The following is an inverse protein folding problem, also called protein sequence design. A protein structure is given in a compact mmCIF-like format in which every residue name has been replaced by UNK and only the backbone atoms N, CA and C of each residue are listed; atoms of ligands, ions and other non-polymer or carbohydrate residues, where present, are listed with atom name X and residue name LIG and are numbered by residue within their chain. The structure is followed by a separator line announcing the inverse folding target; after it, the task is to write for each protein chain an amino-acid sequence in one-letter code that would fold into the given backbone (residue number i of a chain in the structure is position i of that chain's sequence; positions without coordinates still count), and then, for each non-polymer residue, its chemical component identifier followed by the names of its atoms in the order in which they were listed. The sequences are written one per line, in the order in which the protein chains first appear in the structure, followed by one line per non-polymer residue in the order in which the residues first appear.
data_IF_370076970680
#
_entry.id   IF_370076970680
#
_cell.length_a   1.000
_cell.length_b   1.000
_cell.length_c   1.000
_cell.angle_alpha   90.00
_cell.angle_beta   90.00
_cell.angle_gamma   90.00
#
_symmetry.space_group_name_H-M   'P 1'
#
loop_
_entity.id
_entity.type
_entity.pdbx_description
1 polymer ?
#
# COMPACT_ATOMS: atom_id res chain seq x y z
N UNK A 1 -13.71 -25.56 -4.31
CA UNK A 1 -13.48 -24.55 -3.64
C UNK A 1 -12.26 -24.82 -2.64
N UNK A 2 -11.79 -23.48 -2.61
CA UNK A 2 -10.39 -23.53 -1.45
C UNK A 2 -10.84 -23.13 -0.95
N UNK A 3 -9.72 -23.93 0.51
CA UNK A 3 -10.12 -23.40 1.82
C UNK A 3 -9.10 -22.82 2.78
N UNK A 4 -8.91 -21.65 2.66
CA UNK A 4 -8.05 -20.66 3.61
C UNK A 4 -7.97 -20.00 4.77
N UNK A 5 -6.99 -19.93 5.55
CA UNK A 5 -7.46 -19.26 7.19
C UNK A 5 -6.34 -17.57 6.48
N UNK A 6 -7.02 -16.71 6.96
CA UNK A 6 -6.76 -15.65 6.72
C UNK A 6 -6.82 -14.89 7.78
N UNK A 7 -5.56 -14.04 8.56
CA UNK A 7 -5.64 -13.62 9.75
C UNK A 7 -5.18 -12.02 9.18
N UNK A 8 -5.25 -11.36 10.07
CA UNK A 8 -5.26 -9.68 9.78
C UNK A 8 -4.95 -9.60 11.34
N UNK A 9 -4.05 -8.07 11.43
CA UNK A 9 -3.83 -7.54 12.61
C UNK A 9 -3.66 -5.87 12.28
N UNK A 10 -4.14 -4.82 13.34
CA UNK A 10 -4.22 -3.49 12.67
C UNK A 10 -4.41 -2.77 14.38
N UNK A 11 -2.97 -2.42 13.94
CA UNK A 11 -2.76 -1.70 15.75
C UNK A 11 -2.58 0.25 15.41
N UNK A 12 -3.04 1.42 15.95
CA UNK A 12 -3.12 2.57 15.30
C UNK A 12 -2.96 3.27 16.99
N UNK A 13 -2.01 4.08 17.01
CA UNK A 13 -1.58 5.03 17.77
C UNK A 13 -2.00 6.60 17.28
N UNK A 14 -2.34 7.40 18.22
CA UNK A 14 -2.75 8.89 17.96
C UNK A 14 -2.26 9.65 19.16
N UNK A 15 -2.08 10.75 19.01
CA UNK A 15 -1.43 11.61 19.95
C UNK A 15 -1.45 13.07 19.37
N UNK A 16 -1.49 14.02 20.13
CA UNK A 16 -1.69 15.67 19.30
C UNK A 16 -0.75 15.94 20.25
N UNK A 17 -0.14 16.95 19.83
CA UNK A 17 1.60 17.81 20.40
C UNK A 17 1.20 19.44 19.99
N UNK A 18 1.95 20.09 20.28
CA UNK A 18 1.85 21.56 19.74
C UNK A 18 0.34 22.47 20.37
N UNK A 19 -0.20 22.39 21.12
CA UNK A 19 -0.91 22.14 22.13
C UNK A 19 -2.63 22.14 21.25
N UNK A 20 -2.54 20.70 20.53
CA UNK A 20 -3.38 20.08 20.36
C UNK A 20 -3.71 20.30 18.82
N UNK A 21 -2.17 21.46 18.52
CA UNK A 21 -2.97 21.91 16.82
C UNK A 21 -2.16 20.76 15.72
N UNK A 22 -1.15 19.92 16.42
CA UNK A 22 -0.52 18.76 15.24
C UNK A 22 -1.19 17.34 15.48
N UNK A 23 -1.68 16.86 14.81
CA UNK A 23 -2.27 15.26 14.87
C UNK A 23 -0.64 14.61 15.08
N UNK A 24 -0.39 13.40 15.58
CA UNK A 24 0.56 12.35 15.20
C UNK A 24 -0.18 11.18 14.93
N UNK A 25 0.30 10.04 13.77
CA UNK A 25 -0.38 8.97 13.91
C UNK A 25 0.59 8.17 13.78
N UNK A 26 0.56 6.65 14.04
CA UNK A 26 0.96 5.58 13.66
C UNK A 26 0.15 4.70 13.54
N UNK A 27 0.03 3.95 12.30
CA UNK A 27 -0.67 2.89 12.03
C UNK A 27 0.20 1.45 11.25
N UNK A 28 0.08 0.23 12.33
CA UNK A 28 0.78 -0.66 12.03
C UNK A 28 -0.43 -2.08 11.81
N UNK A 29 -0.32 -2.04 9.96
CA UNK A 29 -1.03 -3.38 9.81
C UNK A 29 -0.80 -4.65 9.20
N UNK A 30 -0.82 -6.02 9.32
CA UNK A 30 -0.33 -7.17 9.05
C UNK A 30 -1.13 -8.38 8.71
N UNK A 31 -0.85 -8.98 7.83
CA UNK A 31 -1.86 -10.28 7.45
C UNK A 31 -0.83 -11.17 7.15
N UNK A 32 -1.78 -12.35 7.20
CA UNK A 32 -1.31 -13.61 6.69
C UNK A 32 -2.05 -14.65 6.23
N UNK A 33 -2.31 -15.36 4.88
CA UNK A 33 -3.06 -16.27 4.20
C UNK A 33 -2.43 -17.43 4.08
N UNK A 34 -3.04 -18.71 4.54
CA UNK A 34 -2.57 -20.15 5.22
C UNK A 34 -3.54 -20.74 4.16
N UNK A 35 -2.98 -21.83 3.14
CA UNK A 35 -4.25 -22.60 2.26
C UNK A 35 -4.39 -23.75 3.12
N UNK A 36 -5.40 -24.71 2.80
CA UNK A 36 -5.37 -25.49 3.48
C UNK A 36 -5.88 -26.60 2.66
N UNK A 37 -5.28 -27.87 3.35
CA UNK A 37 -5.51 -29.39 2.14
C UNK A 37 -4.93 -29.45 1.35
N UNK A 38 -3.64 -28.51 0.95
CA UNK A 38 -2.89 -28.71 -0.17
C UNK A 38 -3.09 -27.64 -1.27
N UNK A 39 -4.14 -26.88 -1.00
CA UNK A 39 -4.39 -26.02 -2.40
C UNK A 39 -3.61 -24.90 -2.08
N UNK A 40 -3.85 -24.38 -3.77
CA UNK A 40 -2.96 -22.69 -3.75
C UNK A 40 -3.97 -21.94 -3.49
N UNK A 41 -3.72 -20.82 -2.93
CA UNK A 41 -4.70 -19.51 -3.13
C UNK A 41 -5.06 -18.89 -4.53
N UNK A 42 -5.72 -18.66 -4.86
CA UNK A 42 -6.74 -17.84 -5.88
C UNK A 42 -6.01 -16.05 -5.68
N UNK A 43 -5.63 -15.79 -6.95
CA UNK A 43 -5.51 -14.54 -7.00
C UNK A 43 -6.16 -13.49 -6.03
N UNK A 44 -7.80 -14.03 -6.14
CA UNK A 44 -8.77 -13.34 -5.75
C UNK A 44 -9.14 -13.17 -4.28
N UNK A 45 -8.03 -14.46 -3.56
CA UNK A 45 -8.04 -14.32 -2.26
C UNK A 45 -7.03 -13.59 -1.63
N UNK A 46 -5.60 -13.05 -2.42
CA UNK A 46 -4.76 -12.89 -1.52
C UNK A 46 -4.78 -10.83 -1.51
N UNK A 47 -3.75 -10.91 -0.79
CA UNK A 47 -3.57 -9.21 -0.64
C UNK A 47 -3.22 -8.55 -1.58
N UNK A 48 -3.09 -7.39 -1.63
CA UNK A 48 -3.00 -6.01 -2.79
C UNK A 48 -2.59 -5.06 -1.89
N UNK A 49 -1.64 -4.28 -2.63
CA UNK A 49 -1.02 -3.55 -1.18
C UNK A 49 -1.93 -1.83 -1.56
N UNK A 50 -3.12 -2.17 -2.42
CA UNK A 50 -3.62 -1.10 -2.75
C UNK A 50 -4.53 0.11 -1.27
N UNK A 51 -3.55 1.36 -1.30
CA UNK A 51 -4.40 2.15 0.21
C UNK A 51 -3.74 1.25 1.35
N UNK A 52 -2.58 0.74 1.42
CA UNK A 52 -1.60 0.03 2.18
C UNK A 52 -0.76 0.98 2.07
N UNK A 53 -0.21 1.00 1.19
CA UNK A 53 1.14 2.09 1.38
C UNK A 53 0.44 3.25 -0.35
N UNK A 54 0.71 4.44 0.28
CA UNK A 54 -0.20 5.59 -0.75
C UNK A 54 1.49 5.78 -1.71
N UNK A 55 1.10 6.24 -2.84
CA UNK A 55 1.96 6.50 -3.91
C UNK A 55 2.54 5.81 -4.67
N UNK A 56 1.55 4.90 -5.06
CA UNK A 56 1.39 3.44 -5.97
C UNK A 56 0.09 3.59 -6.43
N UNK A 57 -0.06 3.01 -7.87
CA UNK A 57 -1.25 2.82 -8.69
C UNK A 57 -1.68 1.68 -7.82
N UNK A 58 -3.05 1.53 -8.06
CA UNK A 58 -3.90 0.18 -8.05
C UNK A 58 -3.21 -1.31 -8.46
N UNK A 59 -2.52 -1.83 -7.50
CA UNK A 59 -2.17 -3.54 -8.23
C UNK A 59 -0.68 -2.83 -8.46
N UNK A 60 -0.30 -1.72 -8.03
CA UNK A 60 1.35 -1.49 -8.12
C UNK A 60 2.27 -1.97 -7.50
N UNK A 61 2.15 -2.31 -6.47
CA UNK A 61 3.00 -3.11 -5.54
C UNK A 61 2.71 -4.43 -5.18
N UNK A 62 3.62 -5.93 -4.99
CA UNK A 62 3.72 -7.04 -4.44
C UNK A 62 4.05 -7.82 -5.62
N UNK A 63 4.19 -9.25 -5.75
CA UNK A 63 4.57 -10.44 -6.64
C UNK A 63 3.62 -9.81 -7.83
N UNK A 64 4.74 -9.82 -8.82
CA UNK A 64 3.81 -9.94 -10.21
C UNK A 64 4.53 -10.70 -10.95
N UNK A 65 3.64 -11.74 -12.20
CA UNK A 65 4.46 -12.08 -13.25
C UNK A 65 5.38 -11.63 -14.30
N UNK A 66 6.55 -11.30 -14.01
CA UNK A 66 7.28 -10.89 -14.77
C UNK A 66 7.91 -11.22 -16.43
N UNK A 67 7.01 -12.99 -16.19
CA UNK A 67 7.01 -13.21 -17.57
C UNK A 67 6.29 -13.00 -18.14
N UNK A 68 5.11 -11.98 -18.08
CA UNK A 68 3.80 -11.52 -18.89
C UNK A 68 3.90 -10.44 -19.38
N UNK A 69 3.33 -10.37 -20.61
CA UNK A 69 3.99 -9.05 -21.18
C UNK A 69 3.27 -7.86 -20.31
N UNK A 70 2.16 -8.09 -19.89
CA UNK A 70 1.63 -6.57 -18.87
C UNK A 70 2.02 -6.87 -17.60
N UNK A 71 2.73 -7.87 -17.09
CA UNK A 71 3.55 -8.13 -15.80
C UNK A 71 2.28 -7.87 -14.61
N UNK A 72 1.62 -8.84 -14.86
CA UNK A 72 0.32 -8.89 -14.11
C UNK A 72 0.46 -9.05 -12.53
N UNK A 73 -0.02 -8.53 -12.16
CA UNK A 73 -0.36 -7.92 -10.12
C UNK A 73 -0.84 -9.25 -10.11
N UNK A 74 -0.15 -10.15 -9.20
CA UNK A 74 -0.61 -11.55 -8.46
C UNK A 74 -1.14 -11.49 -6.86
N UNK A 75 -0.79 -10.08 -6.02
CA UNK A 75 -0.81 -9.92 -5.06
C UNK A 75 0.29 -10.90 -3.92
N UNK A 76 -0.56 -11.04 -2.72
CA UNK A 76 0.55 -11.83 -1.93
C UNK A 76 0.23 -12.45 -0.46
N UNK A 77 0.67 -13.56 0.04
CA UNK A 77 -0.43 -13.99 0.73
C UNK A 77 0.04 -13.54 2.62
N UNK A 78 1.12 -13.02 2.33
CA UNK A 78 1.87 -11.61 3.64
C UNK A 78 1.75 -10.39 3.37
N UNK A 79 1.52 -9.84 4.11
CA UNK A 79 1.57 -8.27 3.96
C UNK A 79 2.38 -7.23 5.61
N UNK A 80 2.79 -6.84 5.32
CA UNK A 80 3.17 -5.99 6.51
C UNK A 80 3.35 -4.65 6.36
N UNK A 81 2.80 -3.58 6.62
CA UNK A 81 2.82 -2.12 6.44
C UNK A 81 3.07 -1.14 7.82
N UNK A 82 3.53 0.08 7.42
CA UNK A 82 3.43 0.42 8.24
C UNK A 82 3.12 2.23 8.17
N UNK A 83 2.25 2.64 8.58
CA UNK A 83 1.86 4.46 8.44
C UNK A 83 2.26 5.19 8.76
N UNK A 84 2.88 6.03 9.30
CA UNK A 84 3.44 7.87 10.11
C UNK A 84 2.68 8.88 9.37
N UNK A 85 2.10 9.50 9.93
CA UNK A 85 1.12 10.68 9.76
C UNK A 85 1.62 11.82 10.82
N UNK A 86 1.38 12.77 10.08
CA UNK A 86 0.98 14.04 10.55
C UNK A 86 0.03 15.22 9.99
N UNK A 87 -0.72 15.45 10.70
CA UNK A 87 -1.57 16.47 10.22
C UNK A 87 -2.03 18.02 11.00
N UNK A 88 -1.93 18.60 10.28
CA UNK A 88 -1.12 20.10 10.61
C UNK A 88 -2.30 21.47 10.28
N UNK A 89 -2.47 22.83 10.89
CA UNK A 89 -2.95 24.12 10.42
C UNK A 89 -2.16 24.38 9.29
N UNK A 90 -2.60 25.00 8.04
CA UNK A 90 -1.54 25.25 6.95
C UNK A 90 -1.59 27.06 7.78
N UNK A 91 -2.20 27.94 8.41
CA UNK A 91 -2.20 29.37 9.04
C UNK A 91 -3.13 29.56 8.26
N UNK A 92 -4.43 28.63 7.36
CA UNK A 92 -5.50 29.63 6.84
C UNK A 92 -7.04 29.58 8.14
N UNK A 93 -7.45 30.78 7.39
CA UNK A 93 -8.78 30.74 8.63
C UNK A 93 -9.50 29.33 8.58
N UNK A 94 -10.18 29.21 9.76
CA UNK A 94 -11.18 27.82 10.03
C UNK A 94 -12.07 27.68 9.01
N UNK A 95 -12.59 28.94 8.36
CA UNK A 95 -13.79 28.73 7.56
C UNK A 95 -13.62 28.45 5.88
N UNK A 96 -12.20 27.96 5.54
CA UNK A 96 -12.16 27.44 4.68
C UNK A 96 -11.83 26.20 4.80
N UNK A 97 -11.65 25.33 6.12
CA UNK A 97 -11.64 24.27 6.24
C UNK A 97 -10.37 23.21 5.33
N UNK A 98 -8.98 23.99 5.58
CA UNK A 98 -8.09 24.08 4.34
C UNK A 98 -6.92 23.48 5.93
N UNK A 99 -6.85 22.05 5.81
CA UNK A 99 -5.30 21.60 6.76
C UNK A 99 -4.45 20.65 5.68
N UNK A 100 -3.42 20.56 6.30
CA UNK A 100 -2.22 20.14 5.41
C UNK A 100 -1.55 18.49 6.42
N UNK A 101 -1.53 18.10 5.78
CA UNK A 101 -0.10 17.06 6.68
C UNK A 101 1.29 16.49 5.59
N UNK A 102 1.51 15.49 6.59
CA UNK A 102 2.80 14.73 5.73
C UNK A 102 2.63 13.50 6.18
N UNK A 103 3.00 12.56 5.14
CA UNK A 103 3.39 11.28 5.81
C UNK A 103 5.11 10.58 5.34
N UNK A 104 4.72 9.33 5.92
CA UNK A 104 6.11 8.45 5.54
C UNK A 104 5.28 6.93 5.88
N UNK A 105 5.00 6.32 4.71
CA UNK A 105 4.94 4.53 4.56
C UNK A 105 5.61 3.77 4.23
N UNK A 106 5.21 2.43 4.86
CA UNK A 106 7.09 1.80 4.65
C UNK A 106 6.16 0.47 4.36
N UNK A 107 6.36 -0.71 3.87
CA UNK A 107 6.23 -1.95 3.81
C UNK A 107 6.30 -2.77 2.72
N UNK A 108 5.68 -3.76 2.63
CA UNK A 108 5.39 -4.97 1.24
C UNK A 108 4.86 -6.21 1.54
N UNK A 109 3.93 -6.32 0.12
CA UNK A 109 3.54 -7.77 0.10
C UNK A 109 4.02 -8.91 -0.82
N UNK A 110 4.19 -9.48 0.13
CA UNK A 110 5.29 -11.05 -0.30
C UNK A 110 4.21 -12.64 -0.31
N UNK A 111 5.37 -13.05 -0.88
CA UNK A 111 4.73 -14.52 -0.39
C UNK A 111 3.53 -15.32 -1.42
N UNK A 112 4.03 -16.24 -2.47
CA UNK A 112 3.04 -16.93 -2.91
C UNK A 112 3.18 -18.70 -3.19
N UNK A 113 2.17 -19.32 -2.99
CA UNK A 113 2.01 -21.04 -2.82
C UNK A 113 2.91 -20.69 -4.19
N UNK A 114 2.73 -20.85 -5.39
CA UNK A 114 3.04 -20.85 -6.44
C UNK A 114 4.18 -19.91 -7.63
N UNK A 115 5.04 -20.03 -7.56
CA UNK A 115 5.80 -18.89 -8.37
C UNK A 115 6.15 -18.88 -10.01
N UNK A 116 5.61 -20.42 -10.50
CA UNK A 116 5.79 -20.23 -11.42
C UNK A 116 4.73 -19.37 -12.64
N UNK A 117 5.82 -18.63 -13.69
CA UNK A 117 4.81 -17.51 -14.22
C UNK A 117 4.97 -17.78 -16.13
N UNK A 118 4.21 -16.48 -16.43
CA UNK A 118 4.39 -16.92 -18.17
C UNK A 118 5.73 -16.98 -18.46
N UNK A 119 5.41 -17.79 -19.57
CA UNK A 119 7.05 -17.66 -20.40
C UNK A 119 7.02 -16.34 -21.52
N UNK A 120 8.23 -15.72 -21.60
CA UNK A 120 8.07 -14.89 -22.77
C UNK A 120 9.74 -14.60 -22.96
N UNK A 121 9.62 -13.96 -24.33
CA UNK A 121 11.10 -13.48 -24.63
C UNK A 121 12.01 -12.84 -23.64
N UNK A 122 11.48 -11.83 -23.29
CA UNK A 122 11.53 -11.28 -21.99
C UNK A 122 12.24 -11.90 -20.66
N UNK A 123 11.56 -12.72 -20.58
CA UNK A 123 11.70 -13.45 -19.10
C UNK A 123 11.28 -15.09 -19.68
N UNK A 124 12.81 -15.69 -20.44
CA UNK A 124 11.98 -17.35 -21.03
C UNK A 124 11.55 -18.63 -19.73
N UNK A 125 12.37 -18.00 -18.45
CA UNK A 125 12.29 -19.02 -17.33
C UNK A 125 10.97 -18.72 -16.78
N UNK A 126 10.02 -17.57 -17.06
CA UNK A 126 8.90 -17.59 -16.20
C UNK A 126 8.84 -17.21 -14.98
N UNK A 127 9.35 -15.83 -14.83
CA UNK A 127 9.87 -15.70 -13.36
C UNK A 127 8.15 -14.77 -12.65
N UNK A 128 8.32 -15.13 -11.20
CA UNK A 128 7.65 -14.56 -10.39
C UNK A 128 8.47 -14.27 -9.10
N UNK A 129 8.75 -13.09 -8.72
CA UNK A 129 9.09 -12.67 -8.34
C UNK A 129 8.28 -12.25 -6.75
N UNK A 130 7.93 -12.91 -5.31
CA UNK A 130 7.47 -12.89 -4.26
C UNK A 130 7.85 -12.24 -3.26
N UNK A 131 9.17 -12.41 -3.90
CA UNK A 131 9.86 -11.71 -2.13
C UNK A 131 9.83 -10.89 -1.30
N UNK A 132 10.10 -10.73 0.25
CA UNK A 132 9.42 -9.50 0.64
C UNK A 132 10.48 -8.35 0.23
N UNK A 133 10.15 -7.96 -0.48
CA UNK A 133 11.09 -6.27 -1.19
C UNK A 133 10.08 -4.94 -0.16
N UNK A 134 10.76 -4.03 0.32
CA UNK A 134 10.54 -2.96 1.09
C UNK A 134 10.44 -2.20 0.01
N UNK A 135 9.05 -1.38 0.33
CA UNK A 135 8.72 0.15 -0.27
C UNK A 135 8.22 0.89 0.52
N UNK A 136 8.77 1.77 0.21
CA UNK A 136 8.26 3.26 1.23
C UNK A 136 8.17 4.51 0.57
N UNK A 137 7.26 5.61 0.72
CA UNK A 137 7.13 6.53 0.14
C UNK A 137 6.77 7.86 1.42
N UNK A 138 7.06 8.77 0.95
CA UNK A 138 7.33 10.21 1.98
C UNK A 138 6.39 10.77 0.79
N UNK A 139 5.25 11.85 1.36
CA UNK A 139 4.43 12.72 0.76
C UNK A 139 3.95 13.61 1.71
N UNK A 140 3.13 14.37 0.77
CA UNK A 140 2.51 15.77 1.92
C UNK A 140 1.10 15.52 0.82
N UNK A 141 -0.05 16.17 2.39
CA UNK A 141 -1.56 16.18 1.68
C UNK A 141 -2.00 17.37 2.13
N UNK A 142 -3.14 17.65 1.54
CA UNK A 142 -4.08 18.98 1.57
C UNK A 142 -5.48 18.29 1.98
N UNK A 143 -5.71 18.72 2.66
CA UNK A 143 -6.91 18.41 3.21
C UNK A 143 -8.24 19.56 3.38
N UNK A 144 -9.18 18.78 2.80
CA UNK A 144 -9.94 20.30 2.48
C UNK A 144 -11.63 19.48 2.60
N UNK A 145 -12.29 20.39 4.19
CA UNK A 145 -13.32 20.09 3.82
C UNK A 145 -14.69 21.35 3.31
N UNK A 146 -15.28 20.23 1.80
CA UNK A 146 -16.01 20.79 1.23
C UNK A 146 -17.66 20.84 1.55
N UNK A 147 -18.45 21.72 1.21
CA UNK A 147 -19.93 21.21 1.22
C UNK A 147 -20.24 20.13 1.18
N UNK A 148 -19.98 19.16 0.01
CA UNK A 148 -19.97 18.50 -0.09
C UNK A 148 -19.15 16.63 0.24
N UNK A 149 -18.11 17.14 1.08
CA UNK A 149 -17.92 16.45 1.86
C UNK A 149 -16.62 16.78 1.86
N UNK A 150 -15.43 15.78 2.83
CA UNK A 150 -13.96 15.77 2.95
C UNK A 150 -13.39 15.15 1.98
N UNK A 151 -12.53 16.44 1.17
CA UNK A 151 -11.35 15.97 0.47
C UNK A 151 -9.96 15.82 0.41
N UNK A 152 -9.43 14.74 0.19
CA UNK A 152 -8.03 14.58 0.59
C UNK A 152 -7.05 14.73 -0.82
N UNK A 153 -6.00 15.58 -0.99
CA UNK A 153 -5.11 15.25 -1.98
C UNK A 153 -3.89 14.80 -1.50
N UNK A 154 -3.21 13.82 -2.28
CA UNK A 154 -1.78 13.30 -1.35
C UNK A 154 -0.87 13.33 -3.12
N UNK A 155 0.00 14.11 -2.51
CA UNK A 155 1.45 14.36 -3.17
C UNK A 155 2.04 13.39 -2.67
N UNK A 156 2.99 12.87 -3.86
CA UNK A 156 4.04 11.48 -2.43
C UNK A 156 4.96 11.03 -3.48
N UNK A 157 5.96 10.30 -3.40
CA UNK A 157 7.21 9.78 -4.16
C UNK A 157 7.83 8.98 -3.58
N UNK A 158 8.18 7.70 -3.86
CA UNK A 158 8.37 6.44 -4.01
C UNK A 158 9.82 6.77 -3.58
N UNK A 159 10.21 6.79 -2.13
CA UNK A 159 11.98 6.62 -1.84
C UNK A 159 12.38 5.23 -1.67
N UNK A 160 11.98 4.34 -2.27
CA UNK A 160 11.85 2.86 -2.42
C UNK A 160 11.28 2.31 -3.06
N UNK A 161 11.50 1.33 -3.61
CA UNK A 161 10.95 0.52 -5.05
C UNK A 161 11.29 -0.39 -5.67
N UNK A 162 11.17 -1.40 -5.84
CA UNK A 162 11.43 -2.46 -6.87
C UNK A 162 11.19 -1.86 -8.17
N UNK A 163 11.55 -2.29 -9.48
CA UNK A 163 11.68 -1.35 -11.01
C UNK A 163 10.63 -2.14 -11.69
N UNK A 164 9.67 -3.32 -11.29
CA UNK A 164 8.54 -3.86 -12.08
C UNK A 164 7.41 -2.37 -10.97
N UNK A 165 7.42 -2.52 -9.84
CA UNK A 165 6.37 -1.36 -9.00
C UNK A 165 5.94 -0.47 -9.63
N UNK A 166 4.66 -0.12 -9.82
CA UNK A 166 3.88 1.03 -10.50
C UNK A 166 3.56 1.87 -9.42
N UNK A 167 4.40 3.43 -9.81
CA UNK A 167 4.04 4.82 -8.89
C UNK A 167 3.16 5.30 -9.12
N UNK A 168 2.34 6.44 -8.15
CA UNK A 168 1.78 6.88 -8.69
C UNK A 168 1.61 8.48 -7.96
N UNK A 169 2.06 9.40 -8.51
CA UNK A 169 2.67 10.74 -7.30
C UNK A 169 1.67 11.38 -7.36
N UNK A 170 0.04 11.39 -7.41
CA UNK A 170 -0.87 12.34 -7.23
C UNK A 170 -2.11 11.34 -7.13
N UNK A 171 -3.28 11.36 -5.82
CA UNK A 171 -4.14 10.54 -5.97
C UNK A 171 -5.01 11.81 -4.76
N UNK A 172 -6.29 11.19 -5.63
CA UNK A 172 -7.13 12.33 -4.91
C UNK A 172 -8.51 11.35 -4.20
N UNK A 173 -8.91 11.39 -2.58
CA UNK A 173 -9.67 10.51 -1.98
C UNK A 173 -10.36 11.21 -1.40
#
# INVERSE_FOLDING_TARGET
DTDYIQTTALALAETRVMNEEVTLRAIFEGGAITSLGGNVTRVTDRFFGNGKIRGFEPNGIGPRDLGATDQDALGGNLFAVARFEADFPLGLPEEYGISGGAFFDVGSVWSLDNTAGAVSPEQPGGIVDDGAKLRATIGLSVFWNTPIGPLRFNFSRAVKKEDYDKEQTFDLT
#
